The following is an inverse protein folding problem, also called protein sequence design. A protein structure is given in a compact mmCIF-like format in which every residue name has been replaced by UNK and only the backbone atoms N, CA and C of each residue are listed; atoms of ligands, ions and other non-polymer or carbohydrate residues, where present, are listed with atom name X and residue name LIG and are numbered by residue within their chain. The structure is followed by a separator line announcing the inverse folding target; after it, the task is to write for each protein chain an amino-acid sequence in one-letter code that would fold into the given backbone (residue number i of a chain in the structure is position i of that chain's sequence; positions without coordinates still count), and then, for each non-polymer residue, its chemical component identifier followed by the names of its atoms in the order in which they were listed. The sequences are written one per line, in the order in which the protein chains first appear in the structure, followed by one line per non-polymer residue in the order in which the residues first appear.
data_IF_624428005264
#
_entry.id   IF_624428005264
#
_cell.length_a   1.000
_cell.length_b   1.000
_cell.length_c   1.000
_cell.angle_alpha   90.00
_cell.angle_beta   90.00
_cell.angle_gamma   90.00
#
_symmetry.space_group_name_H-M   'P 1'
#
loop_
_entity.id
_entity.type
_entity.pdbx_description
1 polymer ?
#
# COMPACT_ATOMS: atom_id res chain seq x y z
N UNK A 1 11.16 -5.14 -18.67
CA UNK A 1 11.80 -4.22 -17.34
C UNK A 1 10.74 -5.13 -16.57
N UNK A 2 9.86 -5.87 -16.55
CA UNK A 2 9.38 -6.55 -15.28
C UNK A 2 9.93 -8.07 -15.23
N UNK A 3 10.65 -8.32 -15.69
CA UNK A 3 11.73 -9.69 -16.28
C UNK A 3 12.79 -9.27 -14.92
N UNK A 4 13.19 -8.27 -15.26
CA UNK A 4 14.72 -7.52 -14.71
C UNK A 4 14.48 -7.31 -12.95
N UNK A 5 13.40 -7.12 -12.52
CA UNK A 5 12.83 -6.61 -11.07
C UNK A 5 13.17 -7.50 -10.50
N UNK A 6 13.67 -8.57 -10.06
CA UNK A 6 13.79 -9.47 -9.06
C UNK A 6 15.31 -9.43 -9.39
N UNK A 7 16.35 -9.02 -9.85
CA UNK A 7 17.44 -8.39 -10.27
C UNK A 7 17.50 -7.33 -9.33
N UNK A 8 17.17 -6.23 -10.02
CA UNK A 8 16.90 -5.27 -9.67
C UNK A 8 17.03 -4.93 -7.76
N UNK A 9 15.76 -6.01 -7.74
CA UNK A 9 15.34 -6.15 -6.03
C UNK A 9 16.71 -6.96 -5.20
N UNK A 10 17.16 -7.70 -5.77
CA UNK A 10 18.26 -8.57 -5.18
C UNK A 10 19.96 -7.62 -4.92
N UNK A 11 19.97 -6.80 -6.14
CA UNK A 11 20.88 -5.87 -6.37
C UNK A 11 20.88 -4.52 -5.31
N UNK A 12 19.75 -3.59 -5.04
CA UNK A 12 19.11 -3.26 -4.18
C UNK A 12 19.32 -3.43 -2.88
N UNK A 13 18.97 -4.81 -2.80
CA UNK A 13 19.50 -5.59 -1.16
C UNK A 13 20.36 -5.73 -0.48
N UNK A 14 21.51 -5.96 -1.76
CA UNK A 14 22.73 -6.75 -1.65
C UNK A 14 23.87 -5.45 -1.20
N UNK A 15 23.40 -4.18 -2.12
CA UNK A 15 24.12 -2.75 -1.93
C UNK A 15 23.72 -2.56 -0.33
N UNK A 16 22.06 -2.27 0.32
CA UNK A 16 22.09 -2.09 1.35
C UNK A 16 22.96 -3.24 2.55
N UNK A 17 22.94 -5.06 2.49
CA UNK A 17 23.69 -5.32 2.82
C UNK A 17 25.05 -5.03 3.25
N UNK A 18 25.51 -4.82 2.20
CA UNK A 18 27.23 -4.14 1.93
C UNK A 18 27.35 -2.66 2.86
N UNK A 19 26.49 -1.81 2.88
CA UNK A 19 26.28 -0.65 3.13
C UNK A 19 26.35 -0.46 4.95
N UNK A 20 25.30 -1.21 5.20
CA UNK A 20 25.01 -1.40 6.84
C UNK A 20 25.84 -2.44 8.09
N UNK A 21 26.09 -3.48 6.75
CA UNK A 21 26.59 -4.66 7.82
C UNK A 21 25.16 -5.45 8.77
N UNK A 22 25.12 -7.02 8.42
CA UNK A 22 24.30 -8.13 8.96
C UNK A 22 23.51 -7.60 10.27
N UNK A 23 24.08 -7.06 11.19
CA UNK A 23 24.02 -6.78 12.80
C UNK A 23 23.26 -5.76 12.52
N UNK A 24 23.35 -4.29 11.93
CA UNK A 24 22.66 -3.60 11.89
C UNK A 24 21.13 -3.45 11.00
N UNK A 25 20.92 -4.05 10.36
CA UNK A 25 20.11 -4.91 9.49
C UNK A 25 18.58 -5.51 10.29
N UNK A 26 18.83 -6.14 11.20
CA UNK A 26 17.76 -6.54 11.94
C UNK A 26 16.24 -6.24 12.88
N UNK A 27 16.69 -4.79 12.93
CA UNK A 27 15.57 -3.49 13.65
C UNK A 27 14.79 -3.62 11.88
N UNK A 28 15.25 -3.21 10.59
CA UNK A 28 14.81 -3.73 9.49
C UNK A 28 14.01 -4.77 9.01
N UNK A 29 14.57 -5.93 9.20
CA UNK A 29 14.06 -7.08 9.03
C UNK A 29 12.80 -6.84 9.64
N UNK A 30 12.81 -6.40 10.55
CA UNK A 30 11.52 -6.54 11.43
C UNK A 30 10.16 -5.52 11.29
N UNK A 31 11.17 -4.08 10.95
CA UNK A 31 10.05 -3.12 10.14
C UNK A 31 9.30 -3.82 8.80
N UNK A 32 10.12 -4.55 7.51
CA UNK A 32 10.28 -5.09 6.85
C UNK A 32 8.86 -5.92 6.93
N UNK A 33 8.67 -6.85 7.62
CA UNK A 33 7.97 -8.07 8.47
C UNK A 33 6.51 -7.73 8.55
N UNK A 34 6.56 -6.45 9.77
CA UNK A 34 5.72 -5.64 10.31
C UNK A 34 4.40 -5.38 9.09
N UNK A 35 5.53 -4.44 8.34
CA UNK A 35 5.09 -3.85 6.78
C UNK A 35 4.06 -4.93 6.01
N UNK A 36 4.27 -5.90 5.82
CA UNK A 36 4.02 -7.04 4.90
C UNK A 36 3.18 -7.54 5.86
N UNK A 37 3.14 -8.07 7.28
CA UNK A 37 2.24 -8.57 8.22
C UNK A 37 1.08 -7.54 7.93
N UNK A 38 1.15 -6.34 8.32
CA UNK A 38 -0.03 -5.09 8.45
C UNK A 38 -1.02 -5.40 7.09
N UNK A 39 -0.09 -5.05 5.76
CA UNK A 39 -0.54 -4.97 4.61
C UNK A 39 -1.63 -6.37 4.35
N UNK A 40 -0.99 -7.82 4.77
CA UNK A 40 -1.41 -9.11 4.31
C UNK A 40 -2.84 -8.85 5.00
N UNK A 41 -2.69 -8.45 6.57
CA UNK A 41 -4.22 -8.45 7.36
C UNK A 41 -5.38 -7.35 6.63
N UNK A 42 -4.51 -6.29 6.57
CA UNK A 42 -5.29 -5.40 5.81
C UNK A 42 -6.12 -5.65 4.45
N UNK A 43 -5.45 -6.38 3.67
CA UNK A 43 -6.15 -7.46 2.42
C UNK A 43 -7.12 -8.74 2.77
N UNK A 44 -6.54 -9.32 3.98
CA UNK A 44 -7.47 -10.68 4.21
C UNK A 44 -8.06 -10.30 4.76
N UNK A 45 -8.24 -9.38 5.74
CA UNK A 45 -9.57 -9.42 7.08
C UNK A 45 -10.80 -8.00 6.64
N UNK A 46 -9.42 -7.04 6.41
CA UNK A 46 -10.99 -5.69 5.87
C UNK A 46 -10.97 -5.63 4.52
N UNK A 47 -10.20 -6.34 3.41
CA UNK A 47 -10.54 -6.14 2.48
C UNK A 47 -12.25 -7.20 1.63
N UNK A 48 -11.47 -9.30 2.50
CA UNK A 48 -12.74 -9.62 2.82
C UNK A 48 -13.66 -9.88 3.62
N UNK A 49 -13.97 -8.99 4.97
CA UNK A 49 -15.21 -8.09 5.35
C UNK A 49 -15.65 -7.92 4.77
N UNK A 50 -14.91 -6.59 4.07
CA UNK A 50 -15.91 -5.64 3.05
C UNK A 50 -16.77 -6.33 1.85
N UNK A 51 -15.81 -7.50 1.53
CA UNK A 51 -16.75 -8.34 0.35
C UNK A 51 -17.71 -8.92 0.71
N UNK A 52 -17.62 -9.57 1.94
CA UNK A 52 -18.38 -10.40 2.76
C UNK A 52 -19.79 -9.82 2.93
N UNK A 53 -19.82 -8.29 3.91
CA UNK A 53 -20.74 -7.62 4.18
C UNK A 53 -21.62 -7.43 3.08
N UNK A 54 -20.93 -7.25 1.43
CA UNK A 54 -22.23 -6.51 0.76
C UNK A 54 -22.20 -8.09 -0.40
N UNK A 55 -22.06 -9.00 0.47
CA UNK A 55 -22.71 -10.40 -0.43
C UNK A 55 -21.71 -11.21 -1.53
N UNK A 56 -20.83 -10.49 -1.63
CA UNK A 56 -19.57 -11.48 -2.64
C UNK A 56 -18.58 -11.73 -2.20
N UNK A 57 -18.15 -12.85 -2.84
CA UNK A 57 -17.08 -13.68 -2.38
C UNK A 57 -15.52 -12.68 -2.79
N UNK A 58 -14.78 -13.40 -1.33
CA UNK A 58 -13.83 -13.34 -1.21
C UNK A 58 -12.72 -13.50 -2.21
N UNK A 59 -13.05 -15.00 -2.29
CA UNK A 59 -12.36 -16.14 -3.60
C UNK A 59 -12.33 -15.75 -4.86
N UNK A 60 -13.52 -15.45 -5.27
CA UNK A 60 -13.88 -14.88 -6.64
C UNK A 60 -13.14 -13.64 -7.19
N UNK A 61 -13.13 -13.05 -6.04
CA UNK A 61 -12.50 -11.26 -5.74
C UNK A 61 -11.46 -11.48 -5.98
N UNK A 62 -10.16 -12.19 -5.44
CA UNK A 62 -8.61 -11.99 -5.17
C UNK A 62 -8.38 -12.69 -6.46
N UNK A 63 -9.20 -14.30 -6.81
CA UNK A 63 -8.69 -14.50 -8.40
C UNK A 63 -8.48 -14.07 -9.49
N UNK A 64 -9.99 -12.85 -9.36
CA UNK A 64 -9.95 -11.53 -10.62
C UNK A 64 -9.18 -10.59 -10.59
N UNK A 65 -8.96 -10.63 -9.61
CA UNK A 65 -8.06 -9.07 -9.61
C UNK A 65 -6.21 -9.70 -9.31
N UNK A 66 -5.96 -10.99 -9.30
CA UNK A 66 -4.85 -11.16 -9.28
C UNK A 66 -3.44 -10.69 -9.95
N UNK A 67 -3.80 -10.74 -11.15
CA UNK A 67 -3.30 -9.85 -12.25
C UNK A 67 -2.54 -8.60 -11.85
N UNK A 68 -3.84 -7.92 -11.28
CA UNK A 68 -3.43 -6.41 -11.21
C UNK A 68 -3.05 -5.97 -10.10
N UNK A 69 -2.72 -7.49 -9.30
CA UNK A 69 -2.13 -6.83 -7.48
C UNK A 69 -0.42 -7.44 -8.13
N UNK A 70 -0.21 -8.49 -9.01
CA UNK A 70 0.83 -8.81 -9.66
C UNK A 70 1.74 -7.77 -10.12
N UNK A 71 1.05 -7.06 -10.88
CA UNK A 71 1.74 -6.04 -11.76
C UNK A 71 2.29 -5.12 -10.79
N UNK A 72 0.87 -4.37 -9.86
CA UNK A 72 1.01 -3.64 -8.48
C UNK A 72 2.56 -3.78 -8.06
N UNK A 73 2.44 -5.04 -7.24
CA UNK A 73 3.92 -5.54 -6.52
C UNK A 73 4.74 -5.33 -7.45
N UNK A 74 5.20 -5.78 -8.42
CA UNK A 74 6.22 -5.59 -9.37
C UNK A 74 6.78 -4.18 -9.52
N UNK A 75 5.78 -3.48 -10.54
CA UNK A 75 5.88 -2.23 -11.14
C UNK A 75 6.24 -0.93 -9.75
N UNK A 76 5.60 -1.46 -8.75
CA UNK A 76 5.11 -0.29 -7.14
C UNK A 76 4.78 0.68 -8.11
N UNK A 77 4.20 1.22 -8.98
CA UNK A 77 3.39 2.19 -9.16
C UNK A 77 1.85 1.58 -9.25
N UNK A 78 0.89 2.55 -8.83
CA UNK A 78 -0.73 2.32 -8.94
C UNK A 78 -1.38 2.71 -10.39
N UNK A 79 -0.27 3.61 -11.04
CA UNK A 79 -0.89 4.21 -12.13
C UNK A 79 -0.12 3.23 -13.82
N UNK A 80 1.15 2.42 -13.13
CA UNK A 80 1.64 1.34 -14.01
C UNK A 80 0.43 0.16 -13.96
N UNK A 81 0.18 -0.05 -13.01
CA UNK A 81 -0.84 -1.30 -12.79
C UNK A 81 -2.27 -1.23 -13.23
N UNK A 82 -2.75 0.12 -13.37
CA UNK A 82 -4.32 0.82 -14.03
C UNK A 82 -4.63 0.45 -14.56
N UNK A 83 -3.98 0.00 -16.01
CA UNK A 83 -4.52 -0.69 -16.76
C UNK A 83 -4.83 -2.03 -17.13
N UNK A 84 -4.38 -2.87 -16.15
CA UNK A 84 -4.52 -4.13 -15.62
C UNK A 84 -5.71 -4.46 -14.59
N UNK A 85 -5.76 -3.17 -13.74
CA UNK A 85 -6.40 -3.01 -12.90
C UNK A 85 -8.33 -3.02 -13.36
N UNK A 86 -8.16 -1.92 -14.31
CA UNK A 86 -9.13 -1.61 -15.28
C UNK A 86 -9.77 -2.84 -15.80
N UNK A 87 -8.34 -3.88 -16.47
CA UNK A 87 -8.97 -4.88 -17.15
C UNK A 87 -9.59 -6.25 -16.20
N UNK A 88 -9.52 -6.18 -15.04
CA UNK A 88 -9.04 -7.32 -14.11
C UNK A 88 -11.06 -6.45 -13.86
N UNK A 89 -11.20 -5.87 -13.28
CA UNK A 89 -12.55 -5.71 -12.79
C UNK A 89 -13.55 -5.41 -13.71
N UNK A 90 -13.38 -4.96 -15.05
CA UNK A 90 -14.56 -5.06 -15.90
C UNK A 90 -14.70 -6.36 -16.64
N UNK A 91 -13.87 -7.63 -16.93
CA UNK A 91 -13.72 -8.40 -17.65
C UNK A 91 -13.59 -10.09 -16.43
N UNK A 92 -13.12 -9.53 -15.56
CA UNK A 92 -13.03 -10.47 -14.73
C UNK A 92 -14.22 -10.39 -13.82
N UNK A 93 -14.39 -9.51 -13.42
CA UNK A 93 -15.59 -9.38 -12.42
C UNK A 93 -16.91 -8.35 -12.50
N UNK A 94 -16.93 -8.00 -14.32
CA UNK A 94 -17.95 -7.70 -14.47
C UNK A 94 -18.82 -6.17 -14.28
N UNK A 95 -17.30 -5.53 -13.92
CA UNK A 95 -17.83 -4.01 -13.53
C UNK A 95 -18.01 -3.20 -15.13
N UNK A 96 -19.09 -2.63 -15.03
CA UNK A 96 -19.25 -1.60 -16.04
C UNK A 96 -18.56 -1.19 -16.64
N UNK A 97 -17.88 -0.75 -18.16
CA UNK A 97 -16.61 -0.25 -18.46
C UNK A 97 -16.53 1.44 -18.20
N UNK A 98 -17.85 1.74 -18.58
CA UNK A 98 -17.51 3.65 -18.52
C UNK A 98 -17.72 4.11 -16.58
N UNK A 99 -18.10 3.23 -15.88
CA UNK A 99 -17.93 3.34 -14.22
C UNK A 99 -16.56 2.71 -13.98
N UNK A 100 -16.13 1.72 -14.59
CA UNK A 100 -14.55 1.36 -13.79
C UNK A 100 -13.60 2.54 -14.98
N UNK A 101 -13.23 2.78 -15.92
CA UNK A 101 -13.19 4.23 -16.31
C UNK A 101 -12.77 5.40 -15.91
N UNK A 102 -13.55 5.38 -14.42
CA UNK A 102 -13.89 6.90 -13.82
C UNK A 102 -13.49 6.44 -12.38
N UNK A 103 -13.41 5.86 -11.73
CA UNK A 103 -13.72 4.87 -10.55
C UNK A 103 -12.22 4.52 -10.12
N UNK A 104 -11.68 3.51 -11.05
CA UNK A 104 -9.87 2.90 -11.16
C UNK A 104 -9.01 4.20 -11.32
N UNK A 105 -9.01 5.14 -12.01
CA UNK A 105 -8.53 6.41 -12.07
C UNK A 105 -8.47 7.34 -10.99
N UNK A 106 -9.68 7.57 -10.43
CA UNK A 106 -9.73 8.29 -9.01
C UNK A 106 -9.12 7.97 -7.87
N UNK A 107 -9.10 6.30 -7.77
CA UNK A 107 -9.19 5.46 -6.98
C UNK A 107 -7.15 5.60 -6.07
N UNK A 108 -7.06 5.29 -7.84
CA UNK A 108 -5.43 5.76 -7.78
C UNK A 108 -4.87 6.83 -7.70
N UNK A 109 -5.39 8.02 -7.59
CA UNK A 109 -4.52 9.42 -7.14
C UNK A 109 -5.04 9.58 -6.00
N UNK A 110 -6.18 9.00 -5.39
CA UNK A 110 -7.09 9.67 -3.91
C UNK A 110 -6.90 8.15 -3.03
N UNK A 111 -6.88 7.43 -2.91
CA UNK A 111 -6.51 5.78 -2.02
C UNK A 111 -5.54 5.05 -2.16
N UNK A 112 -4.86 5.47 -1.38
CA UNK A 112 -3.36 5.28 -0.69
C UNK A 112 -3.55 4.39 0.71
N UNK A 113 -4.00 3.14 0.59
CA UNK A 113 -4.16 2.62 2.32
C UNK A 113 -2.80 2.07 2.69
N UNK A 114 -2.25 1.58 2.19
CA UNK A 114 -0.37 1.19 2.17
C UNK A 114 0.36 2.15 2.23
N UNK A 115 0.16 3.37 1.12
CA UNK A 115 1.06 4.48 1.26
C UNK A 115 1.03 5.48 1.65
N UNK A 116 -0.46 6.08 2.17
CA UNK A 116 -0.96 7.48 2.99
C UNK A 116 -1.02 6.60 4.57
N UNK A 117 -1.46 5.55 4.58
CA UNK A 117 -2.48 5.33 5.98
C UNK A 117 -1.22 4.68 6.37
N UNK A 118 -0.99 2.98 6.34
CA UNK A 118 -0.47 1.62 7.29
C UNK A 118 1.56 2.15 7.13
N UNK A 119 1.56 2.85 5.89
CA UNK A 119 3.14 2.96 5.68
C UNK A 119 3.43 4.65 7.05
N UNK A 120 3.18 5.77 7.01
CA UNK A 120 3.50 6.50 7.74
C UNK A 120 3.12 6.08 9.28
N UNK A 121 1.77 5.63 9.54
CA UNK A 121 2.08 4.85 10.91
C UNK A 121 2.97 4.21 11.55
N UNK A 122 3.38 2.75 10.78
CA UNK A 122 4.29 1.91 11.31
C UNK A 122 5.40 2.86 11.17
N UNK A 123 5.94 3.79 10.12
CA UNK A 123 7.30 4.54 10.09
C UNK A 123 7.46 5.01 12.13
N UNK A 124 6.28 6.01 11.71
CA UNK A 124 6.73 7.12 13.28
C UNK A 124 6.50 6.06 14.59
N UNK A 125 5.46 4.55 14.94
CA UNK A 125 5.77 3.63 15.98
C UNK A 125 7.23 3.09 15.82
N UNK A 126 7.73 2.47 14.52
CA UNK A 126 9.21 2.04 14.27
C UNK A 126 10.53 3.18 14.71
N UNK A 127 9.80 4.50 14.20
CA UNK A 127 11.25 5.42 14.65
C UNK A 127 11.13 5.87 16.19
N UNK A 128 9.91 5.92 16.75
CA UNK A 128 10.13 6.53 18.35
C UNK A 128 10.78 5.14 19.13
N UNK A 129 10.41 3.86 18.74
CA UNK A 129 11.22 2.60 19.07
C UNK A 129 12.45 2.56 19.31
N UNK A 130 12.70 2.87 17.53
CA UNK A 130 14.35 2.73 17.53
C UNK A 130 14.81 4.21 18.10
N UNK A 131 14.74 5.39 18.54
CA UNK A 131 15.06 6.29 19.19
C UNK A 131 15.35 6.62 20.58
N UNK A 132 14.10 5.45 20.93
CA UNK A 132 13.52 5.02 22.54
C UNK A 132 12.47 6.15 22.83
N UNK A 133 12.17 6.94 21.95
CA UNK A 133 11.16 8.20 22.69
C UNK A 133 9.73 7.18 23.01
N UNK A 134 9.41 7.40 23.72
CA UNK A 134 7.82 7.26 24.19
C UNK A 134 6.90 7.97 23.69
N UNK A 135 5.93 7.03 22.61
CA UNK A 135 4.70 7.81 22.08
C UNK A 135 3.88 8.08 23.32
N UNK A 136 3.54 9.17 23.63
CA UNK A 136 1.99 9.80 24.01
C UNK A 136 0.92 9.72 23.33
N UNK A 137 -0.48 9.41 24.52
CA UNK A 137 -1.43 9.04 23.92
C UNK A 137 -1.87 10.18 22.90
N UNK A 138 -1.66 10.89 22.86
CA UNK A 138 -1.87 12.54 22.29
C UNK A 138 -1.34 12.18 20.78
N UNK A 139 0.21 11.98 20.79
CA UNK A 139 0.85 11.24 19.62
C UNK A 139 0.05 10.25 18.85
N UNK A 140 0.12 9.05 19.26
CA UNK A 140 -0.89 7.79 18.57
C UNK A 140 -1.87 8.53 17.62
N UNK A 141 -2.89 9.94 18.55
CA UNK A 141 -4.16 10.43 17.47
C UNK A 141 -3.79 11.39 16.47
N UNK A 142 -2.57 12.02 17.00
CA UNK A 142 -2.13 13.16 15.68
C UNK A 142 -1.43 11.82 14.69
N UNK A 143 -1.03 11.21 14.87
CA UNK A 143 -0.37 10.00 13.95
C UNK A 143 -1.71 9.13 12.98
N UNK A 144 -2.59 9.37 13.92
CA UNK A 144 -3.75 8.12 13.15
C UNK A 144 -4.51 9.36 12.05
N UNK A 145 -4.79 10.75 12.58
CA UNK A 145 -5.13 11.99 11.89
C UNK A 145 -4.34 12.23 10.48
N UNK A 146 -3.45 12.55 11.09
CA UNK A 146 -2.44 12.63 9.71
C UNK A 146 -2.23 11.40 8.76
N UNK A 147 -2.23 10.22 9.25
CA UNK A 147 -1.87 9.16 8.39
C UNK A 147 -3.11 8.71 7.27
N UNK A 148 -4.61 9.38 7.84
CA UNK A 148 -5.97 8.94 7.50
C UNK A 148 -6.07 10.09 6.38
N UNK A 149 -5.70 11.05 6.94
CA UNK A 149 -5.83 12.64 5.84
C UNK A 149 -4.71 12.52 4.88
N UNK A 150 -3.20 12.10 5.32
CA UNK A 150 -2.04 11.71 4.06
C UNK A 150 -2.76 10.58 3.19
N UNK A 151 -3.53 10.06 3.63
CA UNK A 151 -4.00 8.92 2.44
C UNK A 151 -5.07 9.45 1.09
N UNK A 152 -5.51 10.62 1.30
CA UNK A 152 -5.91 11.67 0.49
C UNK A 152 -5.02 12.06 -0.69
N UNK A 153 -3.86 12.60 0.50
CA UNK A 153 -3.14 13.11 -0.42
C UNK A 153 -1.76 12.77 -1.38
N UNK A 154 -1.87 11.91 -0.99
CA UNK A 154 -0.96 10.76 -1.86
C UNK A 154 -0.67 10.13 -3.02
N UNK A 155 -0.26 10.75 -4.18
CA UNK A 155 -0.43 9.99 -5.34
C UNK A 155 0.39 8.75 -5.39
N UNK A 156 -0.43 8.04 -6.49
CA UNK A 156 0.01 6.64 -6.65
C UNK A 156 1.37 6.49 -7.71
N UNK A 157 2.64 7.47 -7.38
CA UNK A 157 3.76 6.81 -7.85
C UNK A 157 5.02 6.88 -6.74
N UNK A 158 5.65 6.48 -7.12
CA UNK A 158 6.79 5.62 -6.81
C UNK A 158 6.92 7.22 -5.94
N UNK A 159 8.12 7.14 -4.68
CA UNK A 159 8.25 7.66 -3.77
C UNK A 159 7.48 9.01 -2.82
N UNK A 160 6.24 9.11 -3.12
CA UNK A 160 5.49 9.70 -2.67
C UNK A 160 5.27 9.32 -1.26
N UNK A 161 5.00 7.92 -1.17
CA UNK A 161 4.80 7.62 0.29
C UNK A 161 6.15 8.46 1.33
N UNK A 162 7.05 8.14 0.81
CA UNK A 162 8.27 8.69 2.00
C UNK A 162 8.13 10.45 2.68
N UNK A 163 7.51 10.62 1.65
CA UNK A 163 7.22 12.17 1.22
C UNK A 163 6.11 12.14 2.75
N UNK A 164 5.01 11.47 2.34
CA UNK A 164 3.90 11.88 2.96
C UNK A 164 4.36 10.97 4.95
N UNK A 165 5.09 10.13 4.92
CA UNK A 165 5.83 9.51 6.16
C UNK A 165 6.62 10.81 7.15
N UNK A 166 7.17 11.50 6.23
CA UNK A 166 7.58 12.93 6.58
C UNK A 166 6.81 13.85 7.36
N UNK A 167 5.50 14.07 6.62
CA UNK A 167 4.95 14.70 7.31
C UNK A 167 4.03 14.31 8.53
N UNK A 168 3.42 12.92 8.66
CA UNK A 168 3.43 12.75 10.22
C UNK A 168 4.25 12.35 11.12
N UNK A 169 5.20 12.35 10.88
CA UNK A 169 6.46 12.27 11.79
C UNK A 169 6.55 13.89 11.85
N UNK A 170 6.52 14.55 11.02
CA UNK A 170 6.57 16.09 11.67
C UNK A 170 5.45 16.76 12.54
N UNK A 171 3.96 16.18 12.19
CA UNK A 171 3.01 16.15 12.92
C UNK A 171 3.21 15.82 14.40
N UNK A 172 3.31 14.76 14.24
CA UNK A 172 3.65 13.77 15.80
C UNK A 172 5.29 14.61 16.57
N UNK A 173 6.34 15.38 15.83
CA UNK A 173 7.23 15.59 16.53
C UNK A 173 8.27 14.93 17.03
N UNK A 174 8.25 13.54 15.46
CA UNK A 174 9.39 13.09 15.89
C UNK A 174 10.77 13.06 14.94
N UNK A 175 11.88 12.68 15.21
CA UNK A 175 13.28 13.04 14.54
C UNK A 175 12.79 11.99 13.22
N UNK A 176 13.39 13.35 12.24
CA UNK A 176 12.96 13.05 10.65
C UNK A 176 14.52 11.89 10.39
N UNK A 177 15.75 12.39 10.96
CA UNK A 177 16.82 12.08 10.70
C UNK A 177 16.71 10.03 10.39
N UNK A 178 16.17 9.53 11.16
CA UNK A 178 16.01 8.24 10.78
C UNK A 178 15.19 7.68 9.60
N UNK A 179 14.32 8.59 8.61
CA UNK A 179 13.97 8.00 7.93
C UNK A 179 14.54 7.82 7.04
N UNK A 180 15.49 8.58 6.48
CA UNK A 180 16.83 8.11 5.52
C UNK A 180 17.24 6.80 5.69
N UNK A 181 17.12 5.92 6.69
CA UNK A 181 17.67 4.40 6.71
C UNK A 181 16.11 3.47 6.03
N UNK A 182 15.15 3.85 6.17
CA UNK A 182 14.02 3.66 5.73
C UNK A 182 14.41 3.59 4.08
N UNK A 183 14.64 4.87 3.32
CA UNK A 183 15.01 4.86 2.27
C UNK A 183 15.79 3.81 1.53
N UNK A 184 16.49 3.38 2.07
CA UNK A 184 17.47 2.23 1.15
C UNK A 184 16.73 1.27 1.26
N UNK A 185 15.61 0.50 2.11
CA UNK A 185 14.50 -0.60 2.04
C UNK A 185 13.60 -0.33 1.40
N UNK A 186 13.29 1.26 0.92
CA UNK A 186 11.86 1.35 0.38
C UNK A 186 11.29 0.61 -0.61
N UNK A 187 11.89 0.40 -1.64
CA UNK A 187 11.58 -0.26 -2.84
C UNK A 187 11.32 -1.79 -2.51
N UNK A 188 11.70 -2.22 -1.32
CA UNK A 188 10.76 -3.65 -1.16
C UNK A 188 9.33 -3.12 -0.22
N UNK A 189 9.72 -2.28 0.64
CA UNK A 189 8.29 -1.79 1.05
C UNK A 189 7.41 -1.35 0.29
N UNK A 190 8.00 -0.68 -0.70
CA UNK A 190 6.53 -0.67 -1.75
C UNK A 190 6.24 -1.25 -2.57
N UNK A 191 6.71 -2.54 -2.76
CA UNK A 191 6.13 -3.43 -3.83
C UNK A 191 4.63 -4.18 -3.02
N UNK A 192 4.67 -4.05 -1.60
CA UNK A 192 3.16 -4.38 -0.76
C UNK A 192 2.69 -3.60 -0.53
N UNK A 193 2.99 -2.38 0.01
CA UNK A 193 2.11 -1.25 -0.18
C UNK A 193 1.51 -0.96 -1.64
N UNK A 194 2.57 -0.67 -2.60
CA UNK A 194 1.32 -0.67 -3.71
C UNK A 194 0.45 -1.73 -4.14
N UNK A 195 0.87 -2.85 -4.16
CA UNK A 195 -0.15 -4.12 -4.17
C UNK A 195 -1.37 -3.69 -3.43
N UNK A 196 -1.39 -3.35 -1.95
CA UNK A 196 -2.28 -3.35 -1.09
C UNK A 196 -3.19 -2.01 -1.59
N UNK A 197 -2.62 -0.95 -2.23
CA UNK A 197 -3.53 0.01 -2.61
C UNK A 197 -3.96 -0.05 -4.09
N UNK A 198 -3.49 -0.99 -5.23
CA UNK A 198 -4.16 -1.20 -6.12
C UNK A 198 -5.31 -2.53 -6.19
N UNK A 199 -5.39 -3.28 -4.62
CA UNK A 199 -6.14 -4.01 -4.54
C UNK A 199 -7.14 -3.01 -3.93
N UNK A 200 -7.25 -2.45 -2.94
CA UNK A 200 -8.19 -1.10 -2.43
C UNK A 200 -8.81 -0.72 -3.58
N UNK A 201 -8.18 -0.29 -5.03
CA UNK A 201 -8.51 0.32 -5.72
C UNK A 201 -9.78 -0.22 -6.82
N UNK A 202 -9.26 -1.58 -6.92
CA UNK A 202 -9.95 -2.10 -7.67
C UNK A 202 -11.40 -3.19 -6.54
N UNK A 203 -11.31 -2.99 -5.58
CA UNK A 203 -12.41 -3.43 -4.66
C UNK A 203 -13.23 -2.54 -4.33
N UNK A 204 -12.84 -0.85 -4.30
CA UNK A 204 -13.81 0.10 -3.96
C UNK A 204 -15.05 -0.12 -5.42
N UNK A 205 -14.38 -0.06 -6.54
CA UNK A 205 -15.44 0.11 -7.64
C UNK A 205 -16.27 -0.74 -7.80
N UNK A 206 -15.72 -2.81 -7.08
CA UNK A 206 -16.59 -3.70 -7.49
C UNK A 206 -17.57 -3.53 -6.61
N UNK A 207 -17.28 -3.23 -5.28
CA UNK A 207 -18.50 -2.98 -4.27
C UNK A 207 -19.36 -1.76 -4.24
N UNK A 208 -19.49 -0.61 -5.05
CA UNK A 208 -20.25 -0.05 -5.59
C UNK A 208 -20.51 -0.10 -6.76
N UNK A 209 -20.20 -0.92 -7.70
CA UNK A 209 -20.98 -1.39 -8.83
C UNK A 209 -22.19 -2.75 -8.46
N UNK A 210 -21.68 -3.42 -7.29
CA UNK A 210 -22.78 -3.85 -6.13
C UNK A 210 -23.78 -3.64 -6.11
N UNK A 211 -23.71 -2.48 -5.04
CA UNK A 211 -25.05 -1.85 -4.66
C UNK A 211 -25.47 -0.71 -5.91
N UNK A 212 -24.97 -0.04 -6.96
CA UNK A 212 -25.69 0.66 -8.03
C UNK A 212 -26.20 -0.21 -9.00
N UNK A 213 -26.45 -1.97 -8.69
CA UNK A 213 -26.31 -2.84 -9.83
C UNK A 213 -25.64 -2.65 -11.60
N UNK A 214 -24.51 -2.20 -11.05
CA UNK A 214 -23.75 -1.90 -12.50
C UNK A 214 -22.49 -3.29 -12.59
N UNK A 215 -22.82 -4.55 -11.55
CA UNK A 215 -22.31 -5.83 -11.74
C UNK A 215 -23.29 -6.60 -12.86
N UNK A 216 -22.57 -7.11 -13.78
CA UNK A 216 -22.97 -7.97 -14.33
C UNK A 216 -22.57 -8.94 -14.09
N UNK A 217 -23.21 -9.86 -13.05
CA UNK A 217 -23.32 -11.06 -12.45
C UNK A 217 -23.33 -12.25 -13.58
N UNK A 218 -22.91 -12.25 -14.75
CA UNK A 218 -22.59 -13.83 -15.42
C UNK A 218 -22.52 -14.82 -14.55
#
# INVERSE_FOLDING_TARGET
VLEMTPLGTFGLIAALVGSYGFQKLLPFGHFVLALYLACALHIVVVYSGLLLAHGLSPLKFFRGVAPGMQVAFVSSSSFAAMPVALRAITHNLGVNKDYAAFAVPLGSSIKMDGCGAIFPALCAVFIAQYTGVPLTANQYFVIFIASVLGSFGTAGVPGTAVVMATVVLSAAHLPLEVIGYLYAIDRVLDMMRTMTNVTGQMLVPVLVAKETGLLNTA
#
